data_IF_984897436426
#
_entry.id   IF_984897436426
#
_cell.length_a   1.000
_cell.length_b   1.000
_cell.length_c   1.000
_cell.angle_alpha   90.00
_cell.angle_beta   90.00
_cell.angle_gamma   90.00
#
_symmetry.space_group_name_H-M   'P 1'
#
loop_
_entity.id
_entity.type
_entity.pdbx_description
1 polymer ?
#
# COMPACT_ATOMS: atom_id res chain seq x y z
N UNK A 1 18.72 54.96 -45.63
CA UNK A 1 19.14 53.11 -45.48
C UNK A 1 19.60 52.98 -43.82
N UNK A 2 20.50 53.36 -43.74
CA UNK A 2 20.72 52.94 -42.17
C UNK A 2 19.88 52.81 -40.81
N UNK A 3 19.09 54.35 -40.61
CA UNK A 3 18.07 54.24 -40.13
C UNK A 3 17.02 53.19 -39.72
N UNK A 4 16.74 52.48 -40.88
CA UNK A 4 15.65 51.53 -41.13
C UNK A 4 16.33 50.03 -40.72
N UNK A 5 17.85 50.36 -41.10
CA UNK A 5 18.30 48.56 -40.57
C UNK A 5 18.91 48.90 -39.22
N UNK A 6 19.25 49.72 -38.65
CA UNK A 6 18.87 50.09 -36.95
C UNK A 6 17.68 49.71 -36.64
N UNK A 7 16.80 50.61 -36.87
CA UNK A 7 15.10 50.13 -35.80
C UNK A 7 14.99 48.69 -35.89
N UNK A 8 15.08 47.74 -37.29
CA UNK A 8 15.16 46.46 -37.41
C UNK A 8 16.05 45.84 -36.54
N UNK A 9 17.16 46.25 -36.34
CA UNK A 9 18.23 45.04 -35.14
C UNK A 9 17.87 45.76 -33.80
N UNK A 10 17.03 46.99 -34.00
CA UNK A 10 16.82 47.13 -31.81
C UNK A 10 15.59 46.03 -31.79
N UNK A 11 14.80 45.95 -32.78
CA UNK A 11 13.10 45.74 -32.70
C UNK A 11 13.94 43.78 -32.52
N UNK A 12 15.03 43.56 -33.30
CA UNK A 12 14.63 42.18 -32.90
C UNK A 12 15.94 41.57 -31.33
N UNK A 13 16.65 42.71 -31.42
CA UNK A 13 17.36 42.50 -29.86
C UNK A 13 15.94 42.48 -28.47
N UNK A 14 15.21 43.51 -29.02
CA UNK A 14 13.84 43.89 -27.80
C UNK A 14 13.18 42.08 -27.57
N UNK A 15 13.36 41.35 -29.04
CA UNK A 15 11.97 40.37 -29.02
C UNK A 15 12.96 38.97 -28.14
N UNK A 16 14.55 39.00 -28.84
CA UNK A 16 15.72 38.32 -27.89
C UNK A 16 15.69 38.59 -26.12
N UNK A 17 15.52 40.14 -25.89
CA UNK A 17 15.61 40.17 -24.33
C UNK A 17 14.30 39.54 -24.04
N UNK A 18 13.15 39.83 -24.40
CA UNK A 18 12.26 39.55 -24.11
C UNK A 18 11.86 38.15 -23.90
N UNK A 19 12.43 37.07 -24.83
CA UNK A 19 11.93 36.17 -24.67
C UNK A 19 13.07 35.32 -24.00
N UNK A 20 14.38 35.94 -23.19
CA UNK A 20 15.32 35.90 -22.66
C UNK A 20 14.48 35.64 -20.96
N UNK A 21 14.03 36.82 -21.00
CA UNK A 21 13.29 37.22 -19.54
C UNK A 21 11.62 36.37 -19.44
N UNK A 22 11.30 36.02 -20.57
CA UNK A 22 10.02 35.12 -20.25
C UNK A 22 10.78 33.33 -19.78
N UNK A 23 12.10 33.07 -20.56
CA UNK A 23 12.12 31.56 -20.06
C UNK A 23 13.03 31.56 -19.22
N UNK A 24 13.03 32.85 -18.14
CA UNK A 24 14.02 32.28 -16.63
C UNK A 24 12.55 33.23 -16.11
N UNK A 25 11.96 33.66 -16.41
CA UNK A 25 10.49 33.59 -15.30
C UNK A 25 10.03 32.27 -15.16
N UNK A 26 9.79 31.67 -16.60
CA UNK A 26 9.06 30.40 -16.74
C UNK A 26 9.95 28.98 -15.91
N UNK A 27 11.39 29.07 -15.89
CA UNK A 27 12.18 28.61 -15.20
C UNK A 27 11.92 28.62 -13.67
N UNK A 28 12.04 29.76 -13.52
CA UNK A 28 11.72 29.76 -12.03
C UNK A 28 10.76 29.65 -11.42
N UNK A 29 9.58 29.59 -11.48
CA UNK A 29 8.24 28.89 -11.84
C UNK A 29 7.97 27.39 -11.31
N UNK A 30 8.66 26.96 -12.60
CA UNK A 30 9.36 25.47 -12.59
C UNK A 30 10.15 24.71 -11.21
N UNK A 31 10.68 25.77 -10.95
CA UNK A 31 11.38 25.82 -9.67
C UNK A 31 10.70 25.40 -8.49
N UNK A 32 9.78 27.10 -7.79
CA UNK A 32 8.88 26.81 -7.02
C UNK A 32 7.60 25.39 -6.93
N UNK A 33 7.64 24.83 -7.76
CA UNK A 33 6.72 24.15 -8.45
C UNK A 33 7.19 22.68 -7.78
N UNK A 34 8.69 22.62 -8.22
CA UNK A 34 9.35 21.59 -7.53
C UNK A 34 9.72 21.38 -6.15
N UNK A 35 9.51 22.71 -5.56
CA UNK A 35 9.61 22.66 -4.64
C UNK A 35 8.43 22.64 -3.58
N UNK A 36 7.49 22.61 -4.07
CA UNK A 36 6.39 22.29 -3.32
C UNK A 36 5.96 21.24 -3.48
N UNK A 37 5.89 20.39 -4.57
CA UNK A 37 5.92 18.77 -5.11
C UNK A 37 6.61 17.98 -4.10
N UNK A 38 8.22 18.29 -3.91
CA UNK A 38 9.21 17.69 -2.88
C UNK A 38 8.38 17.97 -1.39
N UNK A 39 7.70 19.14 -0.63
CA UNK A 39 7.00 19.35 0.51
C UNK A 39 5.99 18.21 0.60
N UNK A 40 5.13 18.36 -0.95
CA UNK A 40 3.69 17.20 -0.77
C UNK A 40 4.51 15.83 -0.18
N UNK A 41 5.49 15.39 -1.41
CA UNK A 41 6.06 14.17 -1.37
C UNK A 41 6.48 13.60 -0.20
N UNK A 42 7.12 14.59 1.06
CA UNK A 42 8.29 14.55 2.11
C UNK A 42 6.74 14.12 3.25
N UNK A 43 5.87 14.90 3.12
CA UNK A 43 4.56 15.41 3.73
C UNK A 43 3.68 13.35 3.82
N UNK A 44 3.50 13.00 2.16
CA UNK A 44 2.97 11.77 2.43
C UNK A 44 3.89 10.90 2.83
N UNK A 45 5.39 10.83 2.25
CA UNK A 45 5.65 9.57 3.21
C UNK A 45 6.16 9.56 4.31
N UNK A 46 6.12 10.89 4.93
CA UNK A 46 5.87 10.67 6.66
C UNK A 46 4.50 10.14 7.07
N UNK A 47 3.40 10.34 6.55
CA UNK A 47 1.96 10.11 7.00
C UNK A 47 2.11 8.35 6.45
N UNK A 48 2.24 7.82 5.63
CA UNK A 48 2.58 6.54 5.20
C UNK A 48 3.66 5.78 6.39
N UNK A 49 4.66 6.73 6.48
CA UNK A 49 5.32 5.71 7.95
C UNK A 49 4.57 5.69 9.37
N UNK A 50 3.80 7.11 9.74
CA UNK A 50 3.16 6.86 11.03
C UNK A 50 2.04 5.53 10.86
N UNK A 51 1.33 5.64 9.55
CA UNK A 51 0.23 4.76 8.89
C UNK A 51 0.94 3.30 9.35
N UNK A 52 2.17 2.98 8.64
CA UNK A 52 2.84 2.15 8.95
C UNK A 52 2.89 1.62 10.41
N UNK A 53 3.45 2.47 11.04
CA UNK A 53 4.31 2.36 12.40
C UNK A 53 3.14 2.20 13.11
N UNK A 54 1.71 2.60 12.90
CA UNK A 54 0.65 2.05 13.98
C UNK A 54 0.18 1.09 14.06
N UNK A 55 -0.06 0.34 12.96
CA UNK A 55 -1.00 -0.54 12.51
C UNK A 55 0.31 -1.65 12.89
N UNK A 56 1.98 -1.47 12.93
CA UNK A 56 3.05 -2.51 13.59
C UNK A 56 2.88 -2.57 14.96
N UNK A 57 2.46 -1.37 15.54
CA UNK A 57 2.24 -1.06 16.79
C UNK A 57 0.81 -2.08 17.42
N UNK A 58 -0.25 -1.67 16.71
CA UNK A 58 -1.60 -2.63 16.75
C UNK A 58 -1.45 -4.48 16.43
N UNK A 59 -0.89 -4.40 15.84
CA UNK A 59 -0.36 -6.22 15.55
C UNK A 59 0.55 -6.56 16.67
N UNK A 60 1.56 -6.02 16.98
CA UNK A 60 2.32 -6.13 18.67
C UNK A 60 1.22 -6.51 19.53
N UNK A 61 0.54 -5.73 20.05
CA UNK A 61 -0.82 -5.37 21.04
C UNK A 61 -1.43 -6.57 20.96
N UNK A 62 -1.95 -7.05 19.78
CA UNK A 62 -2.52 -7.88 19.82
C UNK A 62 -2.16 -9.08 19.69
N UNK A 63 -0.78 -9.28 19.04
CA UNK A 63 0.19 -10.51 19.60
C UNK A 63 0.37 -11.07 20.78
N UNK A 64 0.87 -9.77 21.47
CA UNK A 64 1.10 -9.56 22.97
C UNK A 64 0.40 -9.83 23.56
N UNK A 65 -0.89 -9.17 23.54
CA UNK A 65 -2.79 -9.86 24.24
C UNK A 65 -2.90 -11.22 23.76
N UNK A 66 -2.46 -12.00 22.31
CA UNK A 66 -2.80 -13.24 22.65
C UNK A 66 -1.94 -14.01 23.41
N UNK A 67 -1.00 -14.09 24.01
CA UNK A 67 0.35 -14.60 24.06
C UNK A 67 0.31 -14.40 26.12
N UNK A 68 -0.39 -13.15 26.29
CA UNK A 68 -0.80 -13.35 27.69
C UNK A 68 -1.70 -13.97 27.67
N UNK A 69 -3.31 -14.51 27.10
CA UNK A 69 -4.05 -15.40 27.09
C UNK A 69 -3.54 -16.66 27.29
N UNK A 70 -2.38 -17.26 26.59
CA UNK A 70 -1.73 -18.45 26.66
C UNK A 70 -1.11 -18.65 28.16
N UNK A 71 -0.45 -17.66 28.51
CA UNK A 71 0.23 -18.07 29.53
C UNK A 71 -0.72 -18.41 30.89
N UNK A 72 -1.67 -16.96 30.76
CA UNK A 72 -2.82 -17.05 32.21
C UNK A 72 -3.90 -18.03 31.91
N UNK A 73 -4.07 -18.68 30.82
CA UNK A 73 -5.30 -19.83 31.37
C UNK A 73 -4.19 -21.02 31.20
N UNK A 74 -4.10 -21.40 32.15
CA UNK A 74 -3.38 -23.05 32.70
C UNK A 74 -4.49 -23.96 33.66
N UNK A 75 -5.51 -23.53 33.34
CA UNK A 75 -6.45 -24.40 34.47
C UNK A 75 -7.28 -24.83 33.17
N UNK A 76 -7.71 -25.82 33.31
CA UNK A 76 -8.17 -27.13 31.80
C UNK A 76 -10.06 -26.71 31.63
N UNK A 77 -10.60 -26.23 33.52
CA UNK A 77 -12.15 -25.76 33.13
C UNK A 77 -11.57 -23.92 32.79
N UNK A 78 -10.93 -23.67 32.54
CA UNK A 78 -11.15 -22.19 31.66
C UNK A 78 -10.68 -22.25 30.34
N UNK A 79 -10.03 -23.31 30.30
CA UNK A 79 -10.06 -23.67 28.37
C UNK A 79 -11.19 -24.07 28.03
N UNK A 80 -12.16 -24.67 28.77
CA UNK A 80 -13.12 -25.64 28.23
C UNK A 80 -14.29 -24.55 28.03
N UNK A 81 -14.31 -23.52 28.98
CA UNK A 81 -15.30 -22.35 28.81
C UNK A 81 -14.97 -21.44 27.60
N UNK A 82 -14.01 -20.94 27.19
CA UNK A 82 -13.40 -20.50 26.25
C UNK A 82 -13.34 -20.61 24.90
N UNK A 83 -12.43 -22.35 24.89
CA UNK A 83 -12.97 -22.99 23.52
C UNK A 83 -13.67 -22.57 22.61
N UNK A 84 -15.18 -23.04 23.13
CA UNK A 84 -16.41 -22.60 21.65
C UNK A 84 -16.66 -20.98 21.27
N UNK A 85 -15.87 -19.91 21.74
CA UNK A 85 -15.92 -18.80 21.45
C UNK A 85 -14.70 -18.52 20.57
N UNK A 86 -13.34 -19.46 20.67
CA UNK A 86 -12.81 -19.35 19.67
C UNK A 86 -12.69 -19.88 18.44
N UNK A 87 -13.42 -21.54 18.50
CA UNK A 87 -13.61 -22.08 17.34
C UNK A 87 -15.19 -22.22 17.06
N UNK A 88 -16.14 -21.31 17.48
CA UNK A 88 -17.02 -21.87 17.17
C UNK A 88 -17.81 -23.15 17.62
N UNK A 89 -17.93 -23.61 18.24
CA UNK A 89 -18.34 -25.03 18.37
C UNK A 89 -19.80 -25.18 19.27
N UNK A 90 -20.84 -25.81 19.14
CA UNK A 90 -21.86 -26.03 19.60
C UNK A 90 -22.25 -26.91 20.80
N UNK A 91 -22.39 -26.52 21.74
CA UNK A 91 -22.25 -26.58 23.51
C UNK A 91 -23.16 -27.71 23.61
N UNK A 92 -22.94 -28.87 24.39
CA UNK A 92 -21.73 -28.79 25.47
C UNK A 92 -20.13 -29.68 25.29
N UNK A 93 -18.67 -29.32 25.89
CA UNK A 93 -17.82 -30.22 25.43
C UNK A 93 -17.87 -30.83 27.13
N UNK A 94 -17.63 -31.97 27.55
CA UNK A 94 -17.67 -32.76 28.92
C UNK A 94 -15.98 -33.51 28.41
N UNK A 95 -14.87 -33.36 29.83
CA UNK A 95 -13.91 -33.85 29.94
C UNK A 95 -14.12 -35.69 30.00
N UNK A 96 -12.96 -36.13 29.39
CA UNK A 96 -12.53 -37.35 29.75
C UNK A 96 -12.10 -37.77 30.90
N UNK A 97 -12.68 -38.43 31.72
CA UNK A 97 -11.89 -38.95 32.89
C UNK A 97 -11.33 -40.16 32.39
N UNK A 98 -10.02 -40.37 32.02
CA UNK A 98 -8.95 -41.24 31.98
C UNK A 98 -9.39 -42.45 32.90
N UNK A 99 -10.08 -43.10 32.78
CA UNK A 99 -10.29 -44.91 33.20
C UNK A 99 -8.88 -45.61 32.41
N UNK A 100 -8.51 -46.80 33.25
CA UNK A 100 -7.27 -47.37 33.04
C UNK A 100 -7.80 -48.60 32.39
N UNK A 101 -6.59 -49.23 31.52
CA UNK A 101 -7.30 -50.52 30.42
C UNK A 101 -7.23 -51.40 31.12
N UNK A 102 -8.27 -52.72 29.99
CA UNK A 102 -8.29 -53.61 29.51
C UNK A 102 -9.67 -54.20 28.88
N UNK A 103 -9.69 -54.94 28.28
CA UNK A 103 -8.89 -55.64 26.81
C UNK A 103 -9.77 -55.77 25.85
N UNK A 104 -9.68 -55.66 24.51
CA UNK A 104 -10.47 -56.11 23.32
C UNK A 104 -11.18 -56.91 23.58
N UNK A 105 -12.57 -56.27 22.62
CA UNK A 105 -13.28 -57.19 21.54
C UNK A 105 -13.75 -56.41 21.09
N UNK A 106 -13.37 -56.77 19.70
CA UNK A 106 -14.41 -56.57 18.03
C UNK A 106 -15.43 -57.15 18.46
N UNK A 107 -16.59 -56.58 18.09
CA UNK A 107 -17.61 -57.40 17.62
C UNK A 107 -18.57 -56.32 16.51
N UNK A 108 -18.34 -55.92 15.10
CA UNK A 108 -20.19 -56.13 14.69
C UNK A 108 -21.53 -55.38 14.78
N UNK A 109 -21.96 -54.53 14.28
CA UNK A 109 -23.28 -54.02 14.01
C UNK A 109 -24.39 -54.35 14.36
N UNK A 110 -25.54 -53.61 14.91
CA UNK A 110 -26.72 -53.42 14.53
C UNK A 110 -27.16 -52.23 14.77
N UNK A 111 -28.56 -51.10 14.17
CA UNK A 111 -28.88 -50.84 14.90
C UNK A 111 -30.53 -50.67 15.10
N UNK A 112 -30.39 -49.49 16.53
CA UNK A 112 -31.68 -48.99 16.86
C UNK A 112 -31.84 -47.57 17.27
N UNK A 113 -32.53 -46.59 16.75
CA UNK A 113 -32.64 -45.08 17.43
C UNK A 113 -33.99 -45.52 18.10
N UNK A 114 -33.68 -44.49 19.77
CA UNK A 114 -34.65 -43.67 20.04
C UNK A 114 -33.88 -42.38 20.18
N UNK A 115 -34.16 -41.24 19.83
CA UNK A 115 -33.41 -39.86 20.55
C UNK A 115 -31.86 -39.91 20.94
N UNK A 116 -31.66 -39.41 20.23
CA UNK A 116 -29.72 -38.68 20.10
C UNK A 116 -29.59 -37.98 21.49
N UNK A 117 -29.04 -38.24 22.05
CA UNK A 117 -28.23 -37.38 22.87
C UNK A 117 -27.04 -37.04 22.22
N UNK A 118 -26.89 -35.29 22.51
CA UNK A 118 -25.76 -34.84 21.95
C UNK A 118 -24.80 -35.60 22.06
N UNK A 119 -23.67 -35.62 20.87
CA UNK A 119 -22.56 -35.83 20.73
C UNK A 119 -22.05 -35.28 21.87
N UNK A 120 -21.30 -35.91 22.88
CA UNK A 120 -20.70 -34.94 24.47
C UNK A 120 -19.44 -35.53 23.47
N UNK A 121 -18.58 -34.58 23.06
CA UNK A 121 -17.33 -34.68 22.50
C UNK A 121 -16.58 -34.78 23.37
N UNK A 122 -16.11 -35.99 23.77
CA UNK A 122 -14.99 -36.27 24.68
C UNK A 122 -13.75 -36.03 24.52
N UNK A 123 -13.14 -34.77 24.89
CA UNK A 123 -11.89 -34.25 24.31
C UNK A 123 -10.93 -34.84 25.48
N UNK A 124 -10.26 -35.76 25.41
CA UNK A 124 -8.95 -35.82 26.18
C UNK A 124 -8.39 -34.90 26.69
N UNK A 125 -7.61 -35.15 28.19
CA UNK A 125 -7.04 -33.77 28.46
C UNK A 125 -5.76 -33.41 28.66
N UNK A 126 -5.34 -34.14 27.93
CA UNK A 126 -3.79 -34.44 26.74
C UNK A 126 -3.72 -33.21 26.13
N UNK A 127 -5.16 -33.21 25.08
CA UNK A 127 -4.85 -32.60 23.81
C UNK A 127 -5.71 -31.50 24.00
N UNK A 128 -6.30 -30.78 24.88
CA UNK A 128 -6.97 -29.78 25.51
C UNK A 128 -6.34 -28.16 25.27
N UNK A 129 -4.84 -28.55 25.62
CA UNK A 129 -4.30 -27.66 25.86
C UNK A 129 -3.19 -27.52 24.42
N UNK A 130 -2.97 -28.17 23.43
CA UNK A 130 -2.71 -27.59 22.00
C UNK A 130 -3.39 -27.18 21.62
N UNK A 131 -4.90 -27.91 21.87
CA UNK A 131 -5.87 -27.37 20.78
C UNK A 131 -6.65 -25.73 21.03
N UNK A 132 -6.32 -25.23 22.17
CA UNK A 132 -6.46 -24.33 23.07
C UNK A 132 -5.12 -23.08 22.33
N UNK A 133 -4.07 -23.77 22.49
CA UNK A 133 -2.97 -23.32 21.59
C UNK A 133 -2.97 -22.92 20.30
N UNK A 134 -3.28 -24.02 19.65
CA UNK A 134 -3.53 -23.93 18.11
C UNK A 134 -4.74 -22.74 17.74
N UNK A 135 -5.86 -22.72 18.28
CA UNK A 135 -6.58 -22.00 18.30
C UNK A 135 -6.52 -20.21 18.30
N UNK A 136 -5.31 -20.18 19.50
CA UNK A 136 -4.85 -18.91 19.62
C UNK A 136 -3.95 -18.51 18.51
N UNK A 137 -2.88 -19.77 17.91
CA UNK A 137 -2.13 -19.41 16.69
C UNK A 137 -2.80 -18.94 15.86
N UNK A 138 -4.10 -19.65 15.44
CA UNK A 138 -4.83 -19.35 14.41
C UNK A 138 -5.16 -17.67 13.98
N UNK A 139 -5.73 -17.79 15.33
CA UNK A 139 -5.92 -16.10 15.46
C UNK A 139 -4.97 -15.01 15.03
N UNK A 140 -3.57 -15.21 16.14
CA UNK A 140 -2.36 -14.50 15.41
C UNK A 140 -2.19 -14.56 13.78
N UNK A 141 -2.06 -15.82 13.42
CA UNK A 141 -1.47 -15.32 11.98
C UNK A 141 -2.40 -15.04 11.19
N UNK A 142 -4.42 -15.19 11.61
CA UNK A 142 -4.78 -14.35 10.83
C UNK A 142 -4.83 -12.94 10.66
N UNK A 143 -4.43 -12.33 12.07
CA UNK A 143 -4.02 -11.19 12.73
C UNK A 143 -2.89 -10.50 11.27
N UNK A 144 -1.85 -11.02 11.15
CA UNK A 144 -0.64 -11.04 10.64
C UNK A 144 -1.09 -11.62 8.72
N UNK A 145 -2.11 -12.22 8.82
CA UNK A 145 -2.46 -12.67 7.65
C UNK A 145 -3.28 -10.87 6.84
N UNK A 146 -3.96 -10.45 7.40
CA UNK A 146 -4.95 -9.78 7.37
C UNK A 146 -4.25 -7.99 7.50
N UNK A 147 -2.63 -8.01 7.92
CA UNK A 147 -1.91 -6.49 7.87
C UNK A 147 -1.09 -6.79 6.76
N UNK A 148 -0.38 -8.17 6.07
CA UNK A 148 0.23 -8.25 5.03
C UNK A 148 -0.80 -7.81 4.14
N UNK A 149 -2.24 -8.78 4.07
CA UNK A 149 -2.84 -8.29 2.74
C UNK A 149 -3.42 -6.98 2.42
N UNK A 150 -3.18 -6.14 3.84
CA UNK A 150 -3.15 -4.48 3.81
C UNK A 150 -1.80 -3.76 3.02
N UNK A 151 -0.47 -4.58 3.55
CA UNK A 151 0.63 -3.85 3.28
C UNK A 151 0.97 -4.07 1.87
N UNK A 152 0.17 -5.03 1.21
CA UNK A 152 0.42 -5.64 -0.32
C UNK A 152 0.05 -4.51 -0.95
N UNK A 153 -1.87 -4.64 -0.39
CA UNK A 153 -2.64 -3.36 -1.56
C UNK A 153 -1.86 -1.67 -1.68
N UNK A 154 -0.91 -1.32 -0.04
CA UNK A 154 -0.09 -0.15 -0.17
C UNK A 154 1.14 -0.31 -1.24
N UNK A 155 1.74 -0.99 -1.44
CA UNK A 155 2.58 -1.45 -1.93
C UNK A 155 2.63 -1.26 -3.40
N UNK A 156 1.01 -2.04 -3.60
CA UNK A 156 0.36 -1.93 -4.95
C UNK A 156 0.55 -0.31 -5.45
N UNK A 157 -0.12 0.31 -4.79
CA UNK A 157 -0.84 1.89 -4.64
C UNK A 157 0.47 2.46 -4.92
N UNK A 158 1.78 2.19 -4.09
CA UNK A 158 2.68 3.20 -4.17
C UNK A 158 3.44 2.96 -5.57
N UNK A 159 3.83 1.16 -6.12
CA UNK A 159 4.05 1.49 -7.06
C UNK A 159 3.74 1.65 -8.27
N UNK A 160 2.17 1.98 -8.84
CA UNK A 160 1.40 2.87 -9.90
C UNK A 160 1.70 3.73 -9.34
N UNK A 161 2.01 4.52 -8.62
CA UNK A 161 2.10 6.34 -8.30
C UNK A 161 3.64 6.44 -8.34
N UNK A 162 4.66 5.65 -8.20
CA UNK A 162 5.91 5.53 -8.62
C UNK A 162 6.11 5.28 -10.74
N UNK A 163 4.84 4.32 -10.68
CA UNK A 163 5.39 4.16 -11.93
C UNK A 163 4.65 5.48 -13.10
N UNK A 164 3.99 6.09 -12.55
CA UNK A 164 3.23 7.11 -13.40
C UNK A 164 4.19 8.41 -13.25
N UNK A 165 4.74 8.71 -12.05
CA UNK A 165 6.13 9.59 -11.78
C UNK A 165 7.46 9.45 -12.63
N UNK A 166 7.83 7.95 -13.01
CA UNK A 166 8.67 7.85 -13.87
C UNK A 166 8.06 7.83 -15.29
N UNK A 167 6.72 7.44 -15.61
CA UNK A 167 6.57 7.68 -17.10
C UNK A 167 6.39 8.97 -17.48
N UNK A 168 5.75 10.02 -16.34
CA UNK A 168 5.99 11.69 -16.72
C UNK A 168 7.59 12.09 -16.93
N UNK A 169 8.10 11.61 -15.93
CA UNK A 169 9.83 12.32 -15.80
C UNK A 169 10.56 11.36 -17.21
N UNK A 170 10.40 10.42 -17.56
CA UNK A 170 10.67 10.52 -19.23
C UNK A 170 10.08 10.78 -20.13
N UNK A 171 8.69 10.90 -20.09
CA UNK A 171 8.02 12.27 -20.86
C UNK A 171 8.77 13.46 -21.04
N UNK A 172 8.97 14.26 -20.05
CA UNK A 172 10.00 15.46 -19.75
C UNK A 172 11.46 15.01 -20.01
N UNK A 173 12.38 14.13 -19.96
CA UNK A 173 13.47 14.16 -20.42
C UNK A 173 12.97 13.69 -22.06
N UNK A 174 12.46 13.44 -22.53
CA UNK A 174 11.79 13.26 -23.82
C UNK A 174 11.29 14.55 -24.43
N UNK A 175 11.83 15.68 -23.38
CA UNK A 175 11.51 17.47 -23.85
C UNK A 175 9.89 17.29 -24.23
N UNK A 176 8.98 16.90 -23.40
CA UNK A 176 7.15 16.89 -22.94
C UNK A 176 6.63 15.96 -24.12
N UNK A 177 5.43 16.44 -23.76
CA UNK A 177 4.33 15.96 -25.11
C UNK A 177 4.63 16.20 -26.33
N UNK A 178 4.33 16.09 -27.18
CA UNK A 178 4.56 16.04 -28.57
C UNK A 178 3.58 17.18 -28.89
N UNK A 179 2.65 18.04 -28.84
CA UNK A 179 2.51 19.39 -28.37
C UNK A 179 3.44 20.29 -27.81
N UNK A 180 4.46 19.88 -27.19
CA UNK A 180 5.19 21.17 -26.28
C UNK A 180 6.45 21.24 -27.11
N UNK A 181 6.96 19.88 -28.12
CA UNK A 181 8.00 19.96 -28.68
C UNK A 181 7.51 20.70 -30.08
N UNK A 182 6.38 20.24 -30.52
CA UNK A 182 5.90 21.10 -31.40
C UNK A 182 5.25 22.70 -31.39
N UNK A 183 4.86 23.19 -30.73
CA UNK A 183 5.05 24.79 -29.58
C UNK A 183 6.18 25.23 -29.80
N UNK A 184 7.64 24.73 -29.55
CA UNK A 184 8.49 25.30 -29.33
C UNK A 184 9.51 25.13 -30.64
N UNK A 185 9.24 24.43 -31.38
CA UNK A 185 9.32 24.10 -33.33
C UNK A 185 9.21 25.26 -33.59
N UNK A 186 7.66 25.57 -33.86
CA UNK A 186 6.73 26.49 -34.41
C UNK A 186 6.78 28.16 -34.11
N UNK A 187 7.66 28.11 -32.33
CA UNK A 187 7.95 29.61 -32.12
C UNK A 187 9.34 29.59 -32.47
N UNK A 188 10.30 28.82 -32.34
CA UNK A 188 11.59 29.23 -33.24
C UNK A 188 11.52 29.38 -35.05
N UNK A 189 10.88 28.47 -35.45
CA UNK A 189 10.77 28.85 -37.10
C UNK A 189 9.71 30.85 -37.08
N UNK A 190 8.74 30.84 -36.04
CA UNK A 190 8.52 31.72 -36.60
C UNK A 190 9.26 33.01 -36.31
N UNK A 191 10.05 33.26 -35.45
CA UNK A 191 11.69 33.79 -34.99
C UNK A 191 12.07 34.07 -36.03
N UNK A 192 12.36 32.41 -36.86
CA UNK A 192 13.77 32.39 -38.19
C UNK A 192 12.87 33.15 -39.58
N UNK A 193 11.66 32.96 -39.43
CA UNK A 193 10.70 33.41 -40.74
C UNK A 193 10.90 35.19 -40.68
N UNK A 194 10.64 35.19 -39.62
CA UNK A 194 10.42 37.40 -39.17
C UNK A 194 11.63 37.79 -39.58
N UNK A 195 12.94 36.90 -38.83
CA UNK A 195 14.07 37.36 -39.33
C UNK A 195 14.66 36.97 -40.70
N UNK A 196 14.36 36.00 -41.59
CA UNK A 196 14.65 35.94 -42.88
C UNK A 196 14.12 36.93 -43.76
N UNK A 197 12.60 37.28 -43.41
CA UNK A 197 12.14 38.23 -44.31
C UNK A 197 12.56 39.83 -44.11
N UNK A 198 12.95 39.97 -42.90
CA UNK A 198 13.75 41.33 -42.86
C UNK A 198 15.41 41.44 -43.99
N UNK A 199 15.53 39.89 -43.96
CA UNK A 199 16.69 40.13 -44.53
C UNK A 199 16.61 40.16 -46.06
N UNK A 200 15.55 39.53 -46.31
CA UNK A 200 15.14 39.64 -47.77
C UNK A 200 14.91 40.94 -48.24
N UNK A 201 13.87 41.61 -47.63
CA UNK A 201 13.57 43.30 -47.99
C UNK A 201 14.73 44.07 -48.08
N UNK A 202 15.79 43.92 -47.17
CA UNK A 202 17.31 44.93 -47.11
C UNK A 202 17.93 44.55 -47.99
N UNK A 203 17.59 43.52 -49.55
CA UNK A 203 18.54 43.60 -50.46
C UNK A 203 18.02 44.25 -51.37
#
# INVERSE_FOLDING_TARGET
MTTKIHLAIAAIAVLLAAAFLWEWHAARLDRDRLQSQLADAEKSLQQATASQQQRDRQLTDTVSKLESLKVTVKSQQDILARLPYLLALPKPIAMAQQKPPAPHSQKSNQAASPTAPQPQAVLPTEDLKPLYDFAIDCKACQAKLAAATADLADEKTKSEALSRERDAASTAAKGGSLRQRLGRAAKWFAIGALAGAIAAKSH
#
